data_IF_202106722846
#
_entry.id   IF_202106722846
#
_cell.length_a   1.000
_cell.length_b   1.000
_cell.length_c   1.000
_cell.angle_alpha   90.00
_cell.angle_beta   90.00
_cell.angle_gamma   90.00
#
_symmetry.space_group_name_H-M   'P 1'
#
loop_
_entity.id
_entity.type
_entity.pdbx_description
1 polymer ?
#
# COMPACT_ATOMS: atom_id res chain seq x y z
N UNK A 1 -7.05 -2.31 25.34
CA UNK A 1 -6.43 -2.50 26.50
C UNK A 1 -5.96 -3.68 26.95
N UNK A 2 -4.57 -4.11 26.32
CA UNK A 2 -3.53 -4.99 26.75
C UNK A 2 -3.92 -5.23 28.58
N UNK A 3 -3.73 -6.27 29.25
CA UNK A 3 -3.86 -6.05 30.55
C UNK A 3 -2.13 -6.20 30.88
N UNK A 4 -1.58 -4.96 31.41
CA UNK A 4 -0.37 -5.06 31.61
C UNK A 4 -0.23 -5.55 33.05
N UNK A 5 0.30 -6.54 33.18
CA UNK A 5 0.32 -7.13 34.41
C UNK A 5 0.98 -6.37 35.75
N UNK A 6 0.98 -5.98 36.68
CA UNK A 6 1.27 -5.17 37.78
C UNK A 6 2.35 -5.76 38.20
N UNK A 7 3.70 -5.32 38.55
CA UNK A 7 5.17 -5.62 38.57
C UNK A 7 5.37 -6.32 39.64
N UNK A 8 3.91 -6.49 40.68
CA UNK A 8 4.10 -6.98 41.76
C UNK A 8 3.56 -8.60 41.92
N UNK A 9 2.48 -8.79 40.26
CA UNK A 9 1.94 -10.33 39.76
C UNK A 9 3.00 -10.82 38.72
N UNK A 10 3.96 -10.28 38.27
CA UNK A 10 5.40 -11.05 37.79
C UNK A 10 6.28 -11.15 39.05
N UNK A 11 6.47 -10.37 40.00
CA UNK A 11 7.82 -11.11 40.70
C UNK A 11 6.73 -12.04 41.30
N UNK A 12 5.85 -12.64 41.50
CA UNK A 12 4.88 -13.34 42.35
C UNK A 12 4.97 -14.85 41.48
N UNK A 13 4.99 -14.46 40.39
CA UNK A 13 5.25 -15.72 39.15
C UNK A 13 6.71 -15.62 38.57
N UNK A 14 7.30 -14.72 38.73
CA UNK A 14 9.02 -15.25 38.68
C UNK A 14 9.27 -16.38 39.95
N UNK A 15 8.69 -16.04 41.34
CA UNK A 15 9.13 -16.86 42.41
C UNK A 15 7.99 -18.24 42.40
N UNK A 16 6.90 -18.11 42.38
CA UNK A 16 6.24 -19.20 41.68
C UNK A 16 7.57 -20.32 41.08
N UNK A 17 7.85 -20.14 39.48
CA UNK A 17 8.77 -20.70 38.88
C UNK A 17 9.86 -21.15 39.07
N UNK A 18 10.73 -19.85 40.12
CA UNK A 18 11.65 -20.66 40.81
C UNK A 18 11.85 -21.81 42.07
N UNK A 19 10.66 -21.63 42.64
CA UNK A 19 10.51 -22.53 43.56
C UNK A 19 10.14 -23.96 43.25
N UNK A 20 9.36 -24.02 41.81
CA UNK A 20 9.21 -25.53 41.16
C UNK A 20 7.54 -25.57 41.92
N UNK A 21 6.82 -25.14 42.00
CA UNK A 21 5.38 -25.40 42.94
C UNK A 21 4.34 -24.94 42.35
N UNK A 22 4.78 -24.68 40.84
CA UNK A 22 3.58 -24.85 40.17
C UNK A 22 3.45 -25.76 39.23
N UNK A 23 2.16 -26.70 39.83
CA UNK A 23 1.70 -27.75 39.00
C UNK A 23 1.94 -27.39 37.92
N UNK A 24 2.48 -28.09 37.09
CA UNK A 24 1.96 -27.68 35.49
C UNK A 24 1.46 -28.64 35.13
N UNK A 25 -0.20 -28.87 35.80
CA UNK A 25 -1.04 -29.40 34.54
C UNK A 25 -0.69 -29.95 33.62
N UNK A 26 -0.32 -31.34 32.74
CA UNK A 26 -0.03 -31.19 31.61
C UNK A 26 -1.58 -31.44 30.88
N UNK A 27 -1.41 -30.06 30.13
CA UNK A 27 -2.15 -29.63 29.20
C UNK A 27 -2.92 -31.09 28.46
N UNK A 28 -3.81 -31.53 28.88
CA UNK A 28 -4.66 -32.91 28.29
C UNK A 28 -4.45 -31.94 26.78
N UNK A 29 -4.03 -32.60 25.31
CA UNK A 29 -4.63 -32.39 24.11
C UNK A 29 -5.92 -32.57 24.04
N UNK A 30 -6.79 -31.87 24.46
CA UNK A 30 -8.33 -31.82 23.88
C UNK A 30 -8.68 -32.13 22.24
N UNK A 31 -8.93 -32.76 22.40
CA UNK A 31 -9.52 -33.90 20.92
C UNK A 31 -10.41 -33.19 20.65
N UNK A 32 -10.63 -31.99 20.01
CA UNK A 32 -11.22 -30.88 19.53
C UNK A 32 -10.93 -30.27 18.57
N UNK A 33 -11.79 -30.49 17.53
CA UNK A 33 -12.50 -29.77 16.69
C UNK A 33 -11.76 -28.79 16.08
N UNK A 34 -10.82 -28.26 15.79
CA UNK A 34 -10.38 -26.97 15.47
C UNK A 34 -10.76 -26.45 14.46
N UNK A 35 -11.72 -25.27 14.72
CA UNK A 35 -12.28 -24.66 13.91
C UNK A 35 -11.43 -23.74 13.13
N UNK A 36 -11.72 -24.47 11.41
CA UNK A 36 -11.11 -24.34 10.37
C UNK A 36 -11.70 -22.90 9.95
N UNK A 37 -10.90 -21.62 10.10
CA UNK A 37 -11.18 -20.38 8.99
C UNK A 37 -10.92 -20.55 7.71
N UNK A 38 -11.72 -20.90 6.79
CA UNK A 38 -11.62 -20.89 5.26
C UNK A 38 -11.54 -19.47 4.46
N UNK A 39 -11.75 -18.87 5.66
CA UNK A 39 -11.64 -17.14 4.95
C UNK A 39 -10.22 -16.62 5.44
N UNK A 40 -9.22 -17.10 6.55
CA UNK A 40 -8.00 -16.81 6.71
C UNK A 40 -7.03 -17.15 5.75
N UNK A 41 -7.71 -18.44 5.04
CA UNK A 41 -6.42 -18.71 3.51
C UNK A 41 -5.82 -17.25 3.16
N UNK A 42 -4.63 -16.74 3.56
CA UNK A 42 -3.55 -16.38 2.71
C UNK A 42 -3.10 -17.04 1.58
N UNK A 43 -3.26 -17.06 0.62
CA UNK A 43 -2.92 -17.91 -0.68
C UNK A 43 -1.60 -16.70 -0.74
N UNK A 44 -0.58 -17.44 0.35
CA UNK A 44 0.74 -16.91 0.12
C UNK A 44 0.96 -17.60 -1.61
N UNK A 45 0.84 -16.63 -2.74
CA UNK A 45 1.60 -17.05 -4.10
C UNK A 45 3.16 -17.23 -3.36
N UNK A 46 3.93 -18.02 -3.19
CA UNK A 46 5.02 -18.12 -1.95
C UNK A 46 6.36 -18.15 -3.78
N UNK A 47 5.81 -16.94 -4.44
CA UNK A 47 7.22 -16.94 -5.55
C UNK A 47 7.24 -15.44 -5.44
N UNK A 48 8.31 -14.69 -5.94
CA UNK A 48 8.32 -13.41 -6.14
C UNK A 48 8.48 -13.86 -7.60
N UNK A 49 7.60 -12.50 -8.11
CA UNK A 49 7.15 -11.77 -9.24
C UNK A 49 8.50 -11.42 -10.10
N UNK A 50 9.51 -11.96 -10.35
CA UNK A 50 10.85 -11.35 -11.41
C UNK A 50 10.26 -10.40 -12.16
N UNK A 51 9.24 -10.53 -13.16
CA UNK A 51 8.67 -10.13 -13.97
C UNK A 51 8.11 -8.61 -14.06
N UNK A 52 7.07 -8.66 -12.93
CA UNK A 52 6.62 -7.65 -12.37
C UNK A 52 7.30 -6.90 -11.59
N UNK A 53 8.61 -7.36 -11.02
CA UNK A 53 9.38 -6.43 -10.57
C UNK A 53 10.54 -5.52 -11.58
N UNK A 54 10.41 -6.36 -12.61
CA UNK A 54 11.69 -5.59 -14.03
C UNK A 54 10.33 -4.66 -14.42
N UNK A 55 9.21 -4.99 -14.80
CA UNK A 55 7.90 -4.01 -15.29
C UNK A 55 8.13 -2.79 -14.48
N UNK A 56 8.06 -2.67 -13.40
CA UNK A 56 7.57 -1.99 -12.22
C UNK A 56 9.01 -1.02 -12.08
N UNK A 57 10.44 -1.56 -12.35
CA UNK A 57 11.14 -0.39 -12.29
C UNK A 57 11.72 0.04 -13.27
N UNK A 58 11.42 -0.38 -15.17
CA UNK A 58 11.34 0.22 -15.61
C UNK A 58 9.97 1.65 -15.98
N UNK A 59 9.44 1.05 -15.58
CA UNK A 59 8.10 2.23 -14.98
C UNK A 59 7.83 3.59 -14.43
N UNK A 60 9.18 2.52 -13.07
CA UNK A 60 9.13 4.09 -12.35
C UNK A 60 10.30 4.99 -12.72
N UNK A 61 10.97 4.16 -13.92
CA UNK A 61 12.24 4.70 -14.43
C UNK A 61 11.75 6.00 -15.48
N UNK A 62 11.05 5.04 -16.33
CA UNK A 62 10.06 6.32 -17.36
C UNK A 62 9.36 7.36 -16.40
N UNK A 63 7.80 7.03 -15.67
CA UNK A 63 7.57 7.75 -14.87
C UNK A 63 7.95 8.95 -14.39
N UNK A 64 9.26 8.58 -13.92
CA UNK A 64 10.54 9.60 -13.25
C UNK A 64 10.84 10.52 -14.67
N UNK A 65 11.21 10.24 -15.42
CA UNK A 65 11.33 11.19 -16.50
C UNK A 65 10.26 11.90 -17.16
N UNK A 66 9.11 11.64 -17.56
CA UNK A 66 8.16 12.13 -18.06
C UNK A 66 7.56 12.98 -16.71
N UNK A 67 7.79 12.63 -15.32
CA UNK A 67 7.02 13.72 -14.79
C UNK A 67 7.62 15.04 -14.09
N UNK A 68 9.04 14.89 -14.04
CA UNK A 68 10.46 15.47 -13.95
C UNK A 68 10.06 16.64 -15.15
N UNK A 69 9.99 15.56 -17.03
CA UNK A 69 9.82 17.13 -17.78
C UNK A 69 8.47 17.61 -17.70
N UNK A 70 7.34 17.01 -17.16
CA UNK A 70 6.31 17.69 -16.72
C UNK A 70 5.85 19.01 -16.16
N UNK A 71 6.82 18.74 -14.85
CA UNK A 71 6.60 20.24 -14.03
C UNK A 71 7.66 20.62 -14.21
N UNK A 72 8.78 20.47 -14.65
CA UNK A 72 10.23 21.13 -15.05
C UNK A 72 11.06 21.24 -13.78
N UNK A 73 11.22 20.06 -12.98
CA UNK A 73 11.67 19.48 -12.02
C UNK A 73 12.51 18.30 -11.69
N UNK A 74 13.29 18.21 -10.56
CA UNK A 74 13.87 16.83 -10.53
C UNK A 74 12.97 16.28 -9.35
N UNK A 75 12.04 14.73 -10.36
CA UNK A 75 11.51 14.19 -9.15
C UNK A 75 12.46 12.88 -9.25
N UNK A 76 12.54 12.02 -7.74
CA UNK A 76 12.85 10.71 -7.50
C UNK A 76 11.56 9.87 -7.26
N UNK A 77 11.66 8.75 -8.43
CA UNK A 77 10.82 7.87 -8.09
C UNK A 77 11.64 6.44 -7.84
N UNK A 78 11.35 5.64 -6.95
CA UNK A 78 11.39 4.03 -6.76
C UNK A 78 10.21 3.47 -6.17
N UNK A 79 10.55 2.03 -6.57
CA UNK A 79 9.77 1.50 -6.71
C UNK A 79 9.81 0.64 -4.94
N UNK A 80 8.65 0.13 -4.26
CA UNK A 80 8.84 -0.02 -3.44
C UNK A 80 8.20 -1.84 -3.54
N UNK A 81 9.20 -2.99 -2.71
CA UNK A 81 8.86 -4.25 -3.09
C UNK A 81 7.09 -4.45 -2.81
N UNK A 82 6.79 -5.60 -3.97
CA UNK A 82 5.74 -6.21 -4.39
C UNK A 82 5.11 -6.76 -2.87
N UNK A 83 4.02 -6.50 -2.55
CA UNK A 83 3.24 -7.47 -1.63
C UNK A 83 1.96 -7.85 -2.20
N UNK A 84 1.70 -9.09 -1.57
CA UNK A 84 0.11 -9.74 -1.31
C UNK A 84 -0.78 -9.02 0.04
N UNK A 85 -1.91 -8.44 -0.12
CA UNK A 85 -2.46 -8.19 0.55
C UNK A 85 -4.16 -7.97 0.46
N UNK A 86 -5.08 -8.27 0.87
CA UNK A 86 -6.78 -8.59 0.57
C UNK A 86 -6.34 -7.07 0.39
N UNK A 87 -7.56 -7.24 -0.78
CA UNK A 87 -8.64 -5.69 -1.02
C UNK A 87 -9.03 -5.54 -0.30
N UNK A 88 -9.83 -6.01 0.96
CA UNK A 88 -10.65 -5.25 1.83
C UNK A 88 -9.56 -4.37 2.59
N UNK A 89 -8.50 -5.14 3.38
CA UNK A 89 -7.06 -4.64 4.17
C UNK A 89 -6.75 -3.13 3.14
N UNK A 90 -6.93 -3.01 1.89
CA UNK A 90 -5.64 -2.37 1.25
C UNK A 90 -7.10 -1.25 1.20
N UNK A 91 -8.18 -1.67 1.23
CA UNK A 91 -9.42 -0.34 0.51
C UNK A 91 -9.48 0.76 2.28
N UNK A 92 -9.26 0.12 3.15
CA UNK A 92 -9.44 0.38 4.30
C UNK A 92 -8.17 1.43 5.17
N UNK A 93 -7.13 0.64 4.45
CA UNK A 93 -5.58 2.00 4.81
C UNK A 93 -5.87 3.21 3.09
N UNK A 94 -6.40 3.47 2.45
CA UNK A 94 -6.99 4.17 1.50
C UNK A 94 -7.31 5.62 2.45
N UNK A 95 -6.73 7.07 2.16
CA UNK A 95 -6.68 7.93 2.97
C UNK A 95 -7.97 8.70 2.00
N UNK A 96 -9.17 9.03 3.06
CA UNK A 96 -9.68 10.24 2.32
C UNK A 96 -9.39 11.35 2.42
N UNK A 97 -9.68 12.05 1.31
CA UNK A 97 -9.49 12.13 -0.21
C UNK A 97 -8.67 11.14 -1.09
N UNK A 98 -8.75 10.76 -1.92
CA UNK A 98 -7.62 9.57 -2.63
C UNK A 98 -8.40 9.49 -4.11
N UNK A 99 -7.43 9.94 -4.84
CA UNK A 99 -7.76 9.59 -6.78
C UNK A 99 -7.56 8.55 -6.92
N UNK A 100 -8.98 7.27 -6.95
CA UNK A 100 -9.07 5.91 -7.72
C UNK A 100 -9.03 6.13 -9.00
N UNK A 101 -8.32 5.34 -9.95
CA UNK A 101 -8.41 5.07 -11.06
C UNK A 101 -8.70 3.61 -11.84
N UNK A 102 -9.44 2.90 -11.69
CA UNK A 102 -10.28 1.21 -12.04
C UNK A 102 -9.38 1.43 -13.83
N UNK A 103 -8.60 0.89 -14.27
CA UNK A 103 -8.50 0.55 -15.38
C UNK A 103 -8.47 -0.61 -15.99
N UNK A 104 -8.17 -1.17 -17.11
CA UNK A 104 -8.07 -2.23 -17.98
C UNK A 104 -6.58 -2.60 -18.66
N UNK A 105 -5.77 -3.42 -18.62
CA UNK A 105 -5.03 -4.06 -19.48
C UNK A 105 -4.85 -4.92 -20.51
N UNK A 106 -5.14 -4.66 -21.24
CA UNK A 106 -5.60 -6.06 -22.58
C UNK A 106 -4.27 -6.51 -22.53
N UNK A 107 -4.45 -7.70 -23.00
CA UNK A 107 -5.02 -8.93 -22.72
C UNK A 107 -5.35 -9.43 -21.44
N UNK A 108 -4.42 -8.84 -20.35
CA UNK A 108 -4.41 -9.63 -18.99
C UNK A 108 -5.91 -8.91 -18.66
N UNK A 109 -6.43 -10.12 -18.16
CA UNK A 109 -8.17 -10.40 -17.28
C UNK A 109 -8.12 -10.04 -16.06
N UNK A 110 -8.96 -8.96 -15.92
CA UNK A 110 -9.43 -8.20 -14.60
C UNK A 110 -9.05 -6.80 -15.28
N UNK A 111 -9.22 -6.19 -13.93
CA UNK A 111 -9.06 -4.52 -13.36
C UNK A 111 -8.02 -4.09 -12.61
N UNK A 112 -7.31 -3.64 -13.03
CA UNK A 112 -6.39 -2.68 -12.18
C UNK A 112 -6.41 -1.73 -11.17
N UNK A 113 -6.03 -1.24 -10.48
CA UNK A 113 -6.19 -0.31 -9.95
C UNK A 113 -5.11 0.63 -9.28
N UNK A 114 -5.19 2.24 -9.67
CA UNK A 114 -4.40 3.30 -9.23
C UNK A 114 -4.84 4.21 -8.78
N UNK A 115 -4.05 4.31 -7.52
CA UNK A 115 -4.20 5.33 -6.15
C UNK A 115 -3.53 6.29 -6.37
N UNK A 116 -4.07 7.36 -6.06
CA UNK A 116 -2.68 8.59 -5.63
C UNK A 116 -3.92 9.37 -4.52
N UNK A 117 -2.81 9.31 -3.41
CA UNK A 117 -3.45 10.16 -2.32
C UNK A 117 -3.10 11.69 -2.23
N UNK A 118 -4.37 12.35 -2.06
CA UNK A 118 -4.54 13.66 -1.77
C UNK A 118 -3.29 14.56 -1.78
N UNK A 119 -2.21 14.44 -0.48
CA UNK A 119 -1.12 15.30 -0.38
C UNK A 119 -0.53 15.18 -1.93
N UNK A 120 -0.13 14.07 -2.26
CA UNK A 120 0.72 13.99 -3.10
C UNK A 120 0.07 14.86 -4.69
N UNK A 121 -1.40 14.31 -5.24
CA UNK A 121 -2.11 14.94 -5.83
C UNK A 121 -2.11 16.68 -6.14
N UNK A 122 -2.54 17.18 -4.57
CA UNK A 122 -2.05 18.73 -4.48
C UNK A 122 -0.86 19.39 -4.74
N UNK A 123 0.37 18.83 -4.20
CA UNK A 123 1.48 18.85 -4.20
C UNK A 123 1.99 19.43 -6.18
N UNK A 124 2.03 18.17 -6.67
CA UNK A 124 1.36 17.91 -8.08
C UNK A 124 0.94 19.16 -8.55
N UNK A 125 -0.34 19.67 -8.35
CA UNK A 125 -0.90 20.62 -8.69
C UNK A 125 -0.36 22.00 -8.29
N UNK A 126 0.36 22.19 -7.41
CA UNK A 126 1.01 23.67 -7.12
C UNK A 126 1.95 23.46 -7.80
N UNK A 127 2.58 22.21 -8.23
CA UNK A 127 4.00 22.46 -9.33
C UNK A 127 3.62 22.56 -10.67
N UNK A 128 2.52 22.27 -11.28
CA UNK A 128 2.05 22.23 -12.43
C UNK A 128 1.59 24.13 -12.78
N UNK A 129 0.99 24.78 -11.36
CA UNK A 129 0.59 26.01 -11.38
C UNK A 129 2.14 27.05 -11.02
N UNK A 130 3.27 26.64 -11.05
CA UNK A 130 4.42 27.17 -10.86
C UNK A 130 4.67 27.77 -9.16
N UNK A 131 3.85 26.72 -8.07
CA UNK A 131 4.18 26.74 -7.06
C UNK A 131 5.06 26.37 -6.33
N UNK A 132 5.65 26.43 -5.26
CA UNK A 132 6.78 25.96 -4.30
C UNK A 132 6.50 24.71 -3.87
N UNK A 133 5.00 24.09 -3.15
CA UNK A 133 5.47 22.89 -2.95
C UNK A 133 5.42 22.60 -1.39
N UNK A 134 5.70 24.37 -1.24
CA UNK A 134 5.67 24.33 0.56
C UNK A 134 4.20 24.52 1.36
N UNK A 135 3.08 24.56 0.37
CA UNK A 135 2.08 24.69 1.01
C UNK A 135 1.39 23.17 1.69
N UNK A 136 1.16 23.45 2.95
CA UNK A 136 0.84 22.33 3.97
C UNK A 136 -1.07 22.12 3.45
N UNK A 137 -1.08 21.46 2.71
CA UNK A 137 -2.24 20.88 2.13
C UNK A 137 -2.76 20.54 3.05
N UNK A 138 -3.93 20.79 3.83
CA UNK A 138 -4.85 20.35 4.55
C UNK A 138 -5.81 19.60 3.70
N UNK A 139 -6.10 18.35 3.55
CA UNK A 139 -6.89 17.81 2.94
C UNK A 139 -8.23 18.01 3.92
N UNK A 140 -9.24 18.64 3.62
CA UNK A 140 -10.68 19.43 4.55
C UNK A 140 -11.29 18.39 4.09
N UNK A 141 -11.25 17.10 3.94
CA UNK A 141 -12.12 16.01 3.24
C UNK A 141 -12.79 16.57 2.01
N UNK A 142 -12.47 17.57 0.90
CA UNK A 142 -13.14 17.90 -0.44
C UNK A 142 -12.78 16.86 -1.27
N UNK A 143 -13.85 17.26 -2.02
CA UNK A 143 -13.58 16.49 -3.71
C UNK A 143 -13.23 17.17 -4.19
N UNK A 144 -12.37 16.80 -5.12
CA UNK A 144 -11.54 17.63 -6.29
C UNK A 144 -11.94 18.47 -7.39
N UNK A 145 -12.01 19.70 -7.28
CA UNK A 145 -12.79 20.17 -8.02
C UNK A 145 -12.74 20.28 -9.97
N UNK A 146 -12.95 20.69 -10.84
CA UNK A 146 -13.09 20.30 -12.10
C UNK A 146 -11.51 20.71 -12.63
N UNK A 147 -11.29 21.37 -12.40
CA UNK A 147 -9.37 22.04 -12.91
C UNK A 147 -8.75 21.03 -12.17
N UNK A 148 -8.56 20.98 -10.84
CA UNK A 148 -7.58 19.71 -10.27
C UNK A 148 -7.94 18.21 -11.12
N UNK A 149 -9.26 17.86 -11.41
CA UNK A 149 -9.61 16.63 -11.85
C UNK A 149 -9.01 16.59 -12.98
N UNK A 150 -8.74 17.76 -14.18
CA UNK A 150 -8.13 17.59 -15.20
C UNK A 150 -6.37 17.34 -15.02
N UNK A 151 -6.10 18.19 -14.26
CA UNK A 151 -4.29 17.94 -13.79
C UNK A 151 -4.47 16.23 -13.76
N UNK A 152 -5.37 16.15 -12.26
CA UNK A 152 -5.03 14.51 -12.11
C UNK A 152 -5.03 13.60 -13.50
N UNK A 153 -6.34 14.02 -14.39
CA UNK A 153 -6.20 13.14 -15.60
C UNK A 153 -4.88 13.21 -16.04
N UNK A 154 -4.37 14.11 -16.31
CA UNK A 154 -3.55 14.16 -17.30
C UNK A 154 -2.14 13.95 -16.79
N UNK A 155 -2.05 13.58 -14.95
CA UNK A 155 -0.75 13.04 -14.39
C UNK A 155 -1.38 11.06 -14.92
N UNK A 156 -2.33 10.61 -14.79
CA UNK A 156 -3.08 9.34 -15.07
C UNK A 156 -2.88 8.84 -16.43
N UNK A 157 -2.94 9.65 -17.39
CA UNK A 157 -2.81 9.33 -18.63
C UNK A 157 -1.02 9.48 -18.95
N UNK A 158 -0.60 10.10 -18.53
CA UNK A 158 0.82 9.91 -18.54
C UNK A 158 1.58 8.77 -17.90
N UNK A 159 0.95 8.69 -16.60
CA UNK A 159 1.32 7.07 -15.91
C UNK A 159 1.25 5.91 -16.57
N UNK A 160 -0.35 5.65 -17.60
CA UNK A 160 -0.39 5.04 -18.67
C UNK A 160 0.30 4.80 -19.71
N UNK A 161 0.82 5.95 -19.85
CA UNK A 161 1.81 5.52 -21.61
C UNK A 161 2.78 4.99 -21.19
N UNK A 162 3.55 4.85 -19.71
CA UNK A 162 5.17 5.07 -19.48
C UNK A 162 4.70 3.70 -19.35
N UNK A 163 3.67 3.02 -18.88
CA UNK A 163 3.28 1.30 -18.18
C UNK A 163 2.98 0.96 -19.37
N UNK A 164 2.67 1.40 -20.16
CA UNK A 164 2.29 0.45 -21.38
C UNK A 164 4.03 0.19 -22.42
N UNK A 165 4.49 1.17 -22.29
CA UNK A 165 5.92 1.19 -22.70
C UNK A 165 7.09 0.26 -21.43
N UNK A 166 6.66 0.59 -20.75
CA UNK A 166 7.49 -0.46 -19.46
C UNK A 166 7.35 -2.12 -20.08
N UNK A 167 5.89 -2.31 -20.51
CA UNK A 167 5.12 -3.40 -20.34
C UNK A 167 5.34 -4.39 -21.57
N UNK A 168 5.96 -3.47 -22.53
CA UNK A 168 6.20 -3.82 -23.83
C UNK A 168 7.17 -4.99 -24.12
N UNK A 169 8.29 -5.06 -23.20
CA UNK A 169 9.48 -6.59 -23.34
C UNK A 169 8.69 -7.42 -22.65
N UNK A 170 8.17 -7.50 -21.96
CA UNK A 170 7.38 -8.66 -21.04
C UNK A 170 5.71 -9.31 -22.24
N UNK A 171 5.38 -8.08 -22.87
CA UNK A 171 3.94 -8.58 -23.47
C UNK A 171 3.71 -7.76 -24.86
#
# INVERSE_FOLDING_TARGET
MEDILSQEEVDALLKGIAHGDVETEKVEEVSGVKLYDFTGQEKIVRGRMPSLDIANERLARNFRLSLSAAIRRMVDVTNVNVNITKFYDFMRGVPFPSSINIFKMDPLRGFGLLVFDAPMIFSLIEFFFGGTGKGYYKPEGREFTPIEQKIIHKVVMMFFTDMEEAWKPIY
#
